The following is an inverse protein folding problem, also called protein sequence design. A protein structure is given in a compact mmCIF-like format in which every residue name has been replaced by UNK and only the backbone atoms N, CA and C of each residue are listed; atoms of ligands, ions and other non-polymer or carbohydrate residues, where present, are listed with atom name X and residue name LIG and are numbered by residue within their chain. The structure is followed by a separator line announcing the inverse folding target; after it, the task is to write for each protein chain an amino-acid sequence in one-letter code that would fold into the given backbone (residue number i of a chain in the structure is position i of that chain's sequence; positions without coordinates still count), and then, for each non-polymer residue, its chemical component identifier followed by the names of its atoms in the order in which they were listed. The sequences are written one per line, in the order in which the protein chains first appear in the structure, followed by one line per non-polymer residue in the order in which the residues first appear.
data_IF_808365985962
#
_entry.id   IF_808365985962
#
_cell.length_a   1.000
_cell.length_b   1.000
_cell.length_c   1.000
_cell.angle_alpha   90.00
_cell.angle_beta   90.00
_cell.angle_gamma   90.00
#
_symmetry.space_group_name_H-M   'P 1'
#
loop_
_entity.id
_entity.type
_entity.pdbx_description
1 polymer ?
#
# COMPACT_ATOMS: atom_id res chain seq x y z
N UNK A 1 31.45 -4.99 5.25
CA UNK A 1 31.26 -3.90 4.36
C UNK A 1 30.12 -3.53 4.56
N UNK A 2 30.03 -2.09 5.17
CA UNK A 2 28.65 -0.97 5.67
C UNK A 2 28.11 -0.97 4.54
N UNK A 3 27.14 -0.75 4.23
CA UNK A 3 26.17 0.06 3.22
C UNK A 3 25.84 1.28 4.03
N UNK A 4 25.92 2.25 3.50
CA UNK A 4 25.30 3.75 3.78
C UNK A 4 24.48 4.09 2.46
N UNK A 5 23.12 4.19 3.48
CA UNK A 5 21.96 5.10 2.85
C UNK A 5 21.69 6.71 2.83
N UNK A 6 21.94 7.02 1.96
CA UNK A 6 21.78 8.89 2.42
C UNK A 6 20.28 8.95 2.33
N UNK A 7 19.74 9.78 3.07
CA UNK A 7 18.03 10.37 3.67
C UNK A 7 18.52 11.67 3.58
N UNK A 8 17.53 12.42 3.65
CA UNK A 8 17.28 14.07 3.70
C UNK A 8 17.08 14.43 5.25
N UNK A 9 17.73 15.14 5.86
CA UNK A 9 17.44 15.77 6.76
C UNK A 9 16.10 15.96 7.77
N UNK A 10 15.24 15.75 7.11
CA UNK A 10 13.71 15.80 7.62
C UNK A 10 13.42 14.27 7.99
N UNK A 11 14.23 13.64 6.97
CA UNK A 11 13.60 12.29 7.32
C UNK A 11 14.38 12.19 8.69
N UNK A 12 16.39 12.09 8.63
CA UNK A 12 17.23 11.84 9.64
C UNK A 12 16.29 12.06 10.99
N UNK A 13 15.77 13.78 11.11
CA UNK A 13 15.31 13.85 12.35
C UNK A 13 13.65 13.17 12.95
N UNK A 14 12.93 12.81 11.92
CA UNK A 14 11.90 11.84 11.88
C UNK A 14 12.47 10.58 12.71
N UNK A 15 13.23 9.84 11.91
CA UNK A 15 13.51 8.46 12.12
C UNK A 15 14.36 8.49 13.56
N UNK A 16 15.29 10.04 14.41
CA UNK A 16 15.42 9.81 15.62
C UNK A 16 14.69 10.00 16.65
N UNK A 17 13.30 10.77 16.17
CA UNK A 17 12.26 10.53 17.39
C UNK A 17 11.74 9.18 17.13
N UNK A 18 11.48 8.29 16.05
CA UNK A 18 10.65 7.53 16.44
C UNK A 18 11.65 5.94 16.99
N UNK A 19 12.55 5.68 16.58
CA UNK A 19 13.54 5.45 17.63
C UNK A 19 13.89 5.22 18.79
N UNK A 20 13.70 3.96 19.44
CA UNK A 20 13.68 4.44 21.13
C UNK A 20 14.81 4.95 21.82
N UNK A 21 14.89 5.71 22.94
CA UNK A 21 16.42 5.76 23.25
C UNK A 21 17.92 5.23 23.08
N UNK A 22 17.54 4.36 23.53
CA UNK A 22 18.48 3.13 23.55
C UNK A 22 18.59 2.45 22.27
N UNK A 23 17.93 2.41 20.90
CA UNK A 23 18.00 1.62 19.66
C UNK A 23 18.76 1.83 18.96
N UNK A 24 20.02 1.69 18.09
CA UNK A 24 20.27 1.90 16.72
C UNK A 24 19.16 2.18 15.82
N UNK A 25 19.71 3.27 14.79
CA UNK A 25 18.71 2.89 13.36
C UNK A 25 17.99 1.68 12.62
N UNK A 26 19.73 0.90 12.36
CA UNK A 26 19.47 -0.28 12.05
C UNK A 26 18.80 -1.45 12.79
N UNK A 27 18.75 -1.62 14.27
CA UNK A 27 17.21 -1.84 14.87
C UNK A 27 16.30 -1.83 14.55
N UNK A 28 15.97 0.05 14.55
CA UNK A 28 14.77 0.86 14.59
C UNK A 28 13.86 -0.10 13.37
N UNK A 29 14.86 -0.09 12.13
CA UNK A 29 14.68 -0.50 10.39
C UNK A 29 14.41 -2.12 10.76
N UNK A 30 15.30 -3.11 11.31
CA UNK A 30 14.54 -4.30 11.67
C UNK A 30 13.64 -4.40 12.21
N UNK A 31 13.17 -3.70 13.07
CA UNK A 31 11.98 -3.45 13.62
C UNK A 31 10.37 -3.21 13.31
N UNK A 32 10.64 -2.23 12.55
CA UNK A 32 9.68 -1.61 11.29
C UNK A 32 9.44 -2.71 10.50
N UNK A 33 10.85 -3.68 9.27
CA UNK A 33 10.55 -4.46 8.86
C UNK A 33 10.24 -5.70 9.17
N UNK A 34 10.16 -6.22 10.71
CA UNK A 34 9.42 -7.45 11.13
C UNK A 34 7.84 -6.74 11.58
N UNK A 35 7.60 -6.12 12.04
CA UNK A 35 6.13 -5.30 12.16
C UNK A 35 5.46 -5.30 10.65
N UNK A 36 5.75 -4.72 9.39
CA UNK A 36 5.23 -4.99 8.13
C UNK A 36 5.07 -6.80 8.20
N UNK A 37 3.85 -7.37 8.68
CA UNK A 37 3.32 -7.97 8.05
C UNK A 37 2.90 -7.94 6.91
N UNK A 38 3.34 -9.29 6.00
CA UNK A 38 2.85 -9.48 4.45
C UNK A 38 1.58 -8.78 4.21
N UNK A 39 1.10 -8.47 3.49
CA UNK A 39 -0.43 -7.69 2.92
C UNK A 39 -0.95 -9.68 2.68
N UNK A 40 -0.02 -10.16 2.27
CA UNK A 40 -0.58 -12.10 2.53
C UNK A 40 -0.99 -12.08 3.89
N UNK A 41 -0.52 -11.84 5.21
CA UNK A 41 -1.28 -12.25 6.61
C UNK A 41 -1.84 -11.40 6.88
N UNK A 42 -2.93 -10.51 6.13
CA UNK A 42 -4.46 -9.82 6.10
C UNK A 42 -4.87 -10.75 5.70
N UNK A 43 -5.12 -11.18 4.68
CA UNK A 43 -5.71 -12.62 3.99
C UNK A 43 -6.54 -12.77 5.57
N UNK A 44 -8.04 -13.09 5.78
CA UNK A 44 -8.95 -13.63 6.99
C UNK A 44 -8.53 -13.32 8.05
N UNK A 45 -7.90 -11.98 8.25
CA UNK A 45 -8.18 -11.16 9.60
C UNK A 45 -9.32 -10.62 9.08
N UNK A 46 -10.50 -10.43 9.98
CA UNK A 46 -11.74 -9.65 9.28
C UNK A 46 -11.45 -8.26 9.88
N UNK A 47 -10.96 -7.41 8.91
CA UNK A 47 -10.42 -6.56 8.66
C UNK A 47 -11.48 -5.39 7.81
N UNK A 48 -12.42 -5.96 7.28
CA UNK A 48 -13.73 -5.72 7.36
C UNK A 48 -14.80 -6.31 7.80
N UNK A 49 -16.26 -5.42 8.00
CA UNK A 49 -17.02 -5.99 8.57
C UNK A 49 -17.87 -6.39 7.58
N UNK A 50 -19.16 -7.67 7.83
CA UNK A 50 -19.36 -8.06 6.30
C UNK A 50 -20.94 -6.88 5.53
N UNK A 51 -20.93 -5.81 6.31
CA UNK A 51 -21.38 -4.55 5.76
C UNK A 51 -20.48 -3.95 4.85
N UNK A 52 -19.21 -3.85 5.46
CA UNK A 52 -18.59 -2.66 4.27
C UNK A 52 -17.97 -3.85 3.32
N UNK A 53 -18.01 -5.04 3.32
CA UNK A 53 -17.67 -5.60 2.34
C UNK A 53 -18.86 -6.04 1.57
N UNK A 54 -20.21 -6.33 2.05
CA UNK A 54 -21.34 -6.24 0.71
C UNK A 54 -21.07 -4.41 0.00
N UNK A 55 -20.96 -3.28 0.48
CA UNK A 55 -20.50 -2.16 -0.07
C UNK A 55 -19.70 -2.28 -0.98
N UNK A 56 -18.51 -2.54 -0.42
CA UNK A 56 -17.10 -2.90 -1.38
C UNK A 56 -17.90 -3.61 -2.94
N UNK A 57 -18.39 -4.84 -2.67
CA UNK A 57 -19.18 -5.24 -3.61
C UNK A 57 -19.71 -4.58 -4.86
N UNK A 58 -20.51 -3.62 -4.26
CA UNK A 58 -21.71 -2.84 -4.84
C UNK A 58 -21.05 -2.19 -5.66
N UNK A 59 -19.86 -0.94 -4.87
CA UNK A 59 -18.64 -0.31 -5.71
C UNK A 59 -18.17 -0.78 -6.85
N UNK A 60 -17.92 -2.21 -6.32
CA UNK A 60 -16.75 -3.28 -7.57
C UNK A 60 -18.18 -2.72 -8.94
N UNK A 61 -19.28 -3.86 -8.69
CA UNK A 61 -20.28 -3.94 -9.59
C UNK A 61 -20.57 -2.78 -10.62
N UNK A 62 -20.73 -1.70 -9.89
CA UNK A 62 -21.03 -0.15 -10.63
C UNK A 62 -19.60 -0.07 -10.87
N UNK A 63 -18.61 -0.33 -11.14
CA UNK A 63 -17.32 -0.04 -11.63
C UNK A 63 -17.23 -0.31 -12.95
N UNK A 64 -17.68 -2.17 -12.59
CA UNK A 64 -17.13 -2.92 -13.75
C UNK A 64 -17.50 -2.40 -14.68
N UNK A 65 -19.28 -1.57 -14.88
CA UNK A 65 -20.22 -1.46 -16.15
C UNK A 65 -19.06 -0.40 -16.87
N UNK A 66 -18.80 0.67 -16.22
CA UNK A 66 -18.08 1.90 -16.39
C UNK A 66 -16.81 1.46 -17.00
N UNK A 67 -16.17 0.89 -16.68
CA UNK A 67 -14.70 -0.13 -16.87
C UNK A 67 -14.67 -0.48 -18.83
N UNK A 68 -16.24 -1.65 -18.62
CA UNK A 68 -16.88 -1.68 -20.13
C UNK A 68 -16.90 -1.05 -20.70
N UNK A 69 -17.48 -0.08 -20.66
CA UNK A 69 -17.80 1.38 -21.18
C UNK A 69 -16.69 1.82 -21.88
N UNK A 70 -15.74 2.30 -20.91
CA UNK A 70 -14.34 2.79 -21.72
C UNK A 70 -13.51 1.25 -21.80
N UNK A 71 -13.16 0.46 -21.77
CA UNK A 71 -12.60 -0.63 -23.28
C UNK A 71 -13.22 -0.34 -23.98
N UNK A 72 -14.62 -0.63 -24.71
CA UNK A 72 -15.25 -0.11 -25.65
C UNK A 72 -14.75 1.15 -26.28
N UNK A 73 -14.81 1.79 -26.02
CA UNK A 73 -14.49 3.86 -26.30
C UNK A 73 -13.25 3.55 -26.43
N UNK A 74 -11.96 3.17 -25.68
CA UNK A 74 -10.78 2.99 -26.03
C UNK A 74 -10.48 2.03 -27.64
N UNK A 75 -11.17 0.62 -27.25
CA UNK A 75 -10.90 0.01 -28.70
C UNK A 75 -11.40 0.69 -29.87
N UNK A 76 -12.67 1.25 -30.02
CA UNK A 76 -13.23 2.29 -31.13
C UNK A 76 -11.92 3.51 -31.85
N UNK A 77 -11.42 3.90 -30.88
CA UNK A 77 -10.80 5.01 -31.21
C UNK A 77 -9.73 4.10 -31.75
N UNK A 78 -8.79 3.01 -31.52
CA UNK A 78 -7.89 2.18 -32.34
C UNK A 78 -8.26 2.25 -33.60
N UNK A 79 -9.11 1.67 -34.31
CA UNK A 79 -9.88 1.35 -35.77
C UNK A 79 -10.07 2.58 -36.66
N UNK A 80 -9.53 4.39 -36.48
CA UNK A 80 -10.31 4.91 -37.28
C UNK A 80 -8.68 5.53 -37.63
N UNK A 81 -7.04 4.78 -37.10
CA UNK A 81 -6.05 5.72 -37.17
C UNK A 81 -5.17 4.80 -38.40
#
# INVERSE_FOLDING_TARGET
MAKNIAVADDVYEELKRLKRKDESFSEYLRRLLKTRRAISELAGTATMSSEEWMRMKELKAEQADLDEERSLSMLSQQTEG
#
